data_IF_448578577215
#
_entry.id   IF_448578577215
#
_cell.length_a   1.000
_cell.length_b   1.000
_cell.length_c   1.000
_cell.angle_alpha   90.00
_cell.angle_beta   90.00
_cell.angle_gamma   90.00
#
_symmetry.space_group_name_H-M   'P 1'
#
loop_
_entity.id
_entity.type
_entity.pdbx_description
1 polymer ?
#
# COMPACT_ATOMS: atom_id res chain seq x y z
N UNK A 1 38.96 -45.30 -37.09
CA UNK A 1 40.26 -44.81 -35.71
C UNK A 1 40.10 -43.44 -35.94
N UNK A 2 39.55 -42.52 -35.28
CA UNK A 2 39.45 -42.53 -33.76
C UNK A 2 38.21 -41.51 -33.23
N UNK A 3 37.20 -41.81 -32.80
CA UNK A 3 36.16 -40.54 -32.65
C UNK A 3 36.69 -39.89 -31.35
N UNK A 4 36.09 -38.27 -31.08
CA UNK A 4 36.53 -37.52 -30.48
C UNK A 4 35.02 -37.31 -29.42
N UNK A 5 35.01 -37.44 -28.38
CA UNK A 5 34.15 -37.69 -27.33
C UNK A 5 33.44 -35.85 -26.99
N UNK A 6 32.62 -35.54 -26.86
CA UNK A 6 31.82 -35.23 -25.67
C UNK A 6 32.19 -34.25 -24.67
N UNK A 7 31.99 -33.06 -24.66
CA UNK A 7 31.78 -31.75 -23.18
C UNK A 7 30.56 -31.50 -23.29
N UNK A 8 29.36 -32.02 -22.63
CA UNK A 8 28.01 -31.28 -22.40
C UNK A 8 28.58 -30.29 -21.05
N UNK A 9 28.48 -28.89 -21.47
CA UNK A 9 28.39 -27.76 -20.93
C UNK A 9 26.88 -27.92 -20.10
N UNK A 10 26.59 -28.16 -18.79
CA UNK A 10 25.64 -27.96 -18.33
C UNK A 10 25.58 -26.57 -18.04
N UNK A 11 24.47 -25.63 -18.27
CA UNK A 11 24.19 -23.87 -18.10
C UNK A 11 23.50 -24.96 -16.82
N UNK A 12 23.91 -24.61 -15.62
CA UNK A 12 23.14 -24.46 -14.62
C UNK A 12 22.55 -23.43 -14.57
N UNK A 13 20.89 -23.25 -14.40
CA UNK A 13 19.78 -22.31 -14.66
C UNK A 13 19.79 -22.44 -13.17
N UNK A 14 20.23 -21.61 -12.48
CA UNK A 14 20.05 -21.12 -10.94
C UNK A 14 18.60 -20.27 -11.09
N UNK A 15 17.74 -20.55 -11.01
CA UNK A 15 16.23 -19.75 -10.75
C UNK A 15 16.63 -19.23 -9.25
N UNK A 16 16.58 -18.08 -9.35
CA UNK A 16 16.41 -17.17 -7.80
C UNK A 16 15.34 -17.14 -7.49
N UNK A 17 14.71 -18.32 -6.67
CA UNK A 17 13.66 -18.13 -5.87
C UNK A 17 13.39 -16.77 -5.21
N UNK A 18 12.72 -15.78 -5.91
CA UNK A 18 12.47 -14.58 -4.91
C UNK A 18 11.42 -14.99 -3.83
N UNK A 19 12.06 -15.36 -2.50
CA UNK A 19 10.81 -15.58 -1.52
C UNK A 19 10.09 -14.05 -1.01
N UNK A 20 8.83 -13.95 -2.03
CA UNK A 20 8.71 -12.53 -1.59
C UNK A 20 7.71 -12.80 -0.11
N UNK A 21 8.52 -11.77 0.90
CA UNK A 21 7.73 -11.84 1.81
C UNK A 21 6.87 -10.74 1.76
N UNK A 22 5.70 -11.38 2.57
CA UNK A 22 4.28 -10.58 2.54
C UNK A 22 4.36 -9.90 4.26
N UNK A 23 3.04 -9.04 3.50
CA UNK A 23 3.34 -7.45 5.00
C UNK A 23 3.43 -8.75 5.95
N UNK A 24 2.67 -9.27 6.27
CA UNK A 24 2.30 -10.28 7.65
C UNK A 24 3.58 -10.58 8.13
N UNK A 25 4.61 -10.88 7.52
CA UNK A 25 5.78 -11.68 8.03
C UNK A 25 6.84 -10.58 8.95
N UNK A 26 5.84 -8.65 8.54
CA UNK A 26 7.09 -8.06 8.98
C UNK A 26 6.22 -7.22 10.53
N UNK A 27 5.17 -8.05 10.65
CA UNK A 27 4.20 -7.33 12.31
C UNK A 27 4.67 -8.71 13.50
N UNK A 28 4.94 -8.70 14.73
CA UNK A 28 4.65 -9.21 15.51
C UNK A 28 3.49 -9.12 16.30
N UNK A 29 2.75 -9.92 16.54
CA UNK A 29 1.32 -9.37 17.69
C UNK A 29 0.23 -8.59 17.21
N UNK A 30 0.26 -8.55 15.53
CA UNK A 30 -1.04 -7.73 15.14
C UNK A 30 -2.14 -7.55 15.12
N UNK A 31 -2.66 -6.82 15.81
CA UNK A 31 -4.14 -6.81 15.78
C UNK A 31 -5.23 -6.63 14.38
N UNK A 32 -5.78 -7.44 14.45
CA UNK A 32 -7.13 -7.00 13.30
C UNK A 32 -8.09 -5.93 13.52
N UNK A 33 -8.48 -5.32 12.48
CA UNK A 33 -9.32 -3.99 12.91
C UNK A 33 -8.84 -2.75 12.64
N UNK A 34 -9.62 -1.71 13.17
CA UNK A 34 -9.68 -0.46 13.26
C UNK A 34 -8.01 -0.25 14.13
N UNK A 35 -7.57 1.00 13.38
CA UNK A 35 -5.86 1.02 14.10
C UNK A 35 -6.33 2.54 14.94
N UNK A 36 -7.42 2.96 15.07
CA UNK A 36 -8.11 3.75 16.02
C UNK A 36 -7.16 5.43 15.69
N UNK A 37 -6.64 5.27 14.64
CA UNK A 37 -5.75 6.94 13.81
C UNK A 37 -6.81 8.01 14.70
N UNK A 38 -6.22 9.21 14.92
CA UNK A 38 -6.98 10.42 15.20
C UNK A 38 -6.27 11.44 14.44
N UNK A 39 -5.12 11.20 13.26
CA UNK A 39 -4.82 12.10 12.31
C UNK A 39 -3.67 11.42 11.61
N UNK A 40 -3.62 11.64 10.15
CA UNK A 40 -3.19 10.70 9.51
C UNK A 40 -2.04 11.89 8.76
N UNK A 41 -0.44 11.86 8.84
CA UNK A 41 0.24 12.18 8.00
C UNK A 41 0.75 11.88 6.62
N UNK A 42 1.80 11.72 6.61
CA UNK A 42 2.52 10.79 5.24
C UNK A 42 2.38 9.66 5.70
N UNK A 43 2.31 8.87 4.20
CA UNK A 43 1.97 7.26 4.06
C UNK A 43 3.20 6.79 2.67
N UNK A 44 3.07 5.69 2.99
CA UNK A 44 4.19 4.68 2.25
C UNK A 44 3.69 3.09 2.42
N UNK A 45 3.86 2.87 1.03
CA UNK A 45 4.07 1.43 1.40
C UNK A 45 5.35 0.41 1.09
N UNK A 46 5.47 -0.25 2.27
CA UNK A 46 6.83 -1.17 2.72
C UNK A 46 7.43 -2.10 2.08
N UNK A 47 8.07 -3.23 2.20
CA UNK A 47 8.12 -4.42 1.56
C UNK A 47 6.25 -5.22 1.52
N UNK A 48 6.66 -5.93 1.00
CA UNK A 48 5.26 -7.14 1.02
C UNK A 48 3.63 -6.35 0.98
N UNK A 49 3.89 -5.45 0.56
CA UNK A 49 2.66 -4.52 0.66
C UNK A 49 2.36 -3.69 2.09
N UNK A 50 3.14 -3.85 2.94
CA UNK A 50 3.08 -2.80 4.23
C UNK A 50 2.55 -1.47 4.12
N UNK A 51 1.51 -1.32 5.17
CA UNK A 51 1.06 0.06 4.82
C UNK A 51 1.59 1.14 5.62
N UNK A 52 2.67 2.35 5.62
CA UNK A 52 3.11 2.70 6.70
C UNK A 52 2.37 3.74 6.87
N UNK A 53 1.74 4.12 8.35
CA UNK A 53 1.32 5.78 8.00
C UNK A 53 1.95 6.50 9.80
N UNK A 54 1.88 7.78 8.95
CA UNK A 54 2.26 8.55 9.98
C UNK A 54 1.14 9.10 10.95
N UNK A 55 1.20 9.11 12.53
CA UNK A 55 0.06 9.52 13.28
C UNK A 55 0.68 10.87 13.94
N UNK A 56 0.57 11.64 13.97
CA UNK A 56 1.45 12.80 14.21
C UNK A 56 0.90 13.44 15.77
N UNK A 57 -0.75 13.46 15.87
CA UNK A 57 -1.22 13.60 17.23
C UNK A 57 -0.03 13.03 18.78
N UNK A 58 -0.10 11.65 18.07
CA UNK A 58 0.42 10.52 19.18
C UNK A 58 2.14 10.12 19.05
N UNK A 59 2.35 10.96 17.59
CA UNK A 59 4.20 10.92 17.32
C UNK A 59 4.54 9.53 16.92
N UNK A 60 3.47 8.46 16.51
CA UNK A 60 3.41 7.25 16.80
C UNK A 60 3.56 6.58 14.54
N UNK A 61 4.15 5.94 14.38
CA UNK A 61 3.77 5.14 13.09
C UNK A 61 3.40 3.71 13.23
N UNK A 62 2.47 3.99 12.49
CA UNK A 62 1.28 2.75 12.62
C UNK A 62 1.56 1.79 11.07
N UNK A 63 2.11 0.54 11.09
CA UNK A 63 1.81 0.08 10.01
C UNK A 63 0.63 -1.24 10.04
N UNK A 64 0.12 -1.09 8.75
CA UNK A 64 -1.08 -1.81 8.41
C UNK A 64 -0.66 -2.74 7.37
N UNK A 65 -1.14 -4.29 7.40
CA UNK A 65 -1.40 -5.28 6.56
C UNK A 65 -2.95 -4.68 6.07
N UNK A 66 -2.56 -4.69 4.90
CA UNK A 66 -3.91 -4.33 3.68
C UNK A 66 -4.68 -5.56 3.40
N UNK A 67 -4.03 -6.94 3.13
CA UNK A 67 -4.31 -7.81 2.95
C UNK A 67 -4.55 -7.55 1.11
N UNK A 68 -4.36 -6.32 0.56
CA UNK A 68 -4.30 -6.50 -0.61
C UNK A 68 -2.84 -7.04 -1.48
N UNK A 69 -3.34 -7.75 -2.53
CA UNK A 69 -2.31 -8.60 -3.28
C UNK A 69 -2.77 -8.68 -5.04
N UNK A 70 -1.79 -8.73 -5.98
CA UNK A 70 -1.94 -8.61 -7.08
C UNK A 70 -3.17 -9.60 -7.99
N UNK A 71 -3.05 -9.32 -9.04
CA UNK A 71 -2.29 -8.28 -10.14
C UNK A 71 -2.99 -6.95 -9.66
N UNK A 72 -1.77 -6.24 -10.66
CA UNK A 72 -2.21 -5.00 -10.37
C UNK A 72 -2.95 -4.22 -11.67
N UNK A 73 -4.17 -3.17 -11.08
CA UNK A 73 -4.92 -3.40 -11.65
C UNK A 73 -4.81 -1.60 -11.54
N UNK A 74 -4.74 -0.87 -12.80
CA UNK A 74 -4.78 0.12 -13.77
C UNK A 74 -6.42 0.85 -13.62
N UNK A 75 -6.52 2.39 -13.10
CA UNK A 75 -7.54 3.44 -13.37
C UNK A 75 -8.46 3.24 -14.70
N UNK A 76 -9.31 2.79 -14.84
CA UNK A 76 -10.17 2.14 -16.07
C UNK A 76 -10.00 3.86 -16.72
N UNK A 77 -10.44 4.66 -16.22
CA UNK A 77 -10.32 6.20 -16.33
C UNK A 77 -9.79 6.99 -15.64
N UNK A 78 -9.77 8.23 -15.80
CA UNK A 78 -9.21 9.76 -15.15
C UNK A 78 -10.39 9.56 -14.16
N UNK A 79 -10.29 10.11 -13.05
CA UNK A 79 -10.99 10.03 -11.79
C UNK A 79 -10.88 11.79 -11.55
N UNK A 80 -11.33 12.51 -12.13
CA UNK A 80 -11.85 14.41 -11.89
C UNK A 80 -12.47 14.73 -10.57
N UNK A 81 -11.91 15.58 -10.19
CA UNK A 81 -12.26 15.63 -8.70
C UNK A 81 -12.96 15.47 -7.51
N UNK A 82 -11.46 14.80 -7.18
CA UNK A 82 -11.33 13.25 -6.05
C UNK A 82 -11.71 13.85 -4.88
N UNK A 83 -11.54 15.25 -4.50
CA UNK A 83 -11.87 16.16 -3.39
C UNK A 83 -12.95 16.26 -3.15
N UNK A 84 -13.70 16.71 -4.25
CA UNK A 84 -15.56 16.15 -4.30
C UNK A 84 -16.20 15.13 -4.31
N UNK A 85 -15.32 14.29 -4.64
CA UNK A 85 -16.21 12.62 -4.51
C UNK A 85 -15.81 12.41 -3.13
N UNK A 86 -14.53 12.50 -2.36
CA UNK A 86 -14.50 12.14 -1.27
C UNK A 86 -15.14 12.94 -0.21
N UNK A 87 -15.67 14.52 -0.46
CA UNK A 87 -15.82 15.16 0.81
C UNK A 87 -17.74 14.80 0.27
N UNK A 88 -18.73 14.17 -0.81
CA UNK A 88 -19.62 13.87 -0.70
C UNK A 88 -19.30 12.26 -0.26
N UNK A 89 -18.70 11.28 -0.07
CA UNK A 89 -18.61 10.02 0.37
C UNK A 89 -18.51 10.16 2.02
N UNK A 90 -18.10 11.99 2.58
CA UNK A 90 -18.01 11.91 3.99
C UNK A 90 -19.05 12.54 4.35
N UNK A 91 -20.27 13.35 3.62
CA UNK A 91 -21.34 13.82 4.33
C UNK A 91 -20.72 15.52 4.49
N UNK A 92 -19.44 15.72 3.72
CA UNK A 92 -18.82 17.35 3.88
C UNK A 92 -19.28 18.08 2.77
N UNK A 93 -19.63 19.25 2.57
CA UNK A 93 -19.68 20.31 1.70
C UNK A 93 -18.18 20.00 0.96
N UNK A 94 -18.75 20.50 -0.49
CA UNK A 94 -17.91 20.70 -1.50
C UNK A 94 -16.17 21.60 -0.98
N UNK A 95 -15.11 21.13 -1.10
CA UNK A 95 -13.66 21.54 -0.17
C UNK A 95 -14.01 21.86 1.06
N UNK A 96 -14.26 20.48 1.57
CA UNK A 96 -15.17 20.73 2.98
C UNK A 96 -14.16 19.19 3.67
N UNK A 97 -13.03 18.89 2.41
CA UNK A 97 -11.98 17.86 2.71
C UNK A 97 -10.75 18.21 2.85
N UNK A 98 -9.46 17.70 3.53
CA UNK A 98 -8.08 17.99 2.71
C UNK A 98 -7.60 16.88 2.69
N UNK A 99 -6.87 16.27 1.23
CA UNK A 99 -6.13 15.25 1.20
C UNK A 99 -4.88 15.37 1.58
N UNK A 100 -3.96 14.68 2.96
CA UNK A 100 -3.09 14.80 3.20
C UNK A 100 -1.93 14.28 2.44
N UNK A 101 -1.82 12.93 1.78
CA UNK A 101 -1.14 11.92 1.17
C UNK A 101 -2.02 11.23 0.15
N UNK A 102 -1.72 10.29 -0.50
CA UNK A 102 -2.04 9.52 -1.53
C UNK A 102 -0.88 8.25 -1.64
N UNK A 103 -0.86 6.84 -1.39
CA UNK A 103 0.06 6.11 -1.15
C UNK A 103 -0.87 5.24 -2.13
N UNK A 104 0.07 4.21 -3.38
CA UNK A 104 -0.36 3.35 -3.86
C UNK A 104 0.32 1.64 -3.84
N UNK A 105 -0.66 0.83 -3.24
CA UNK A 105 0.24 -0.50 -3.27
C UNK A 105 0.47 -1.43 -4.75
N UNK A 106 1.69 -1.48 -4.47
CA UNK A 106 2.59 -1.46 -5.62
C UNK A 106 2.11 -2.85 -6.35
N UNK A 107 1.76 -3.88 -5.42
CA UNK A 107 1.19 -5.59 -5.79
C UNK A 107 0.24 -5.47 -6.36
N UNK A 108 -0.91 -4.68 -5.88
CA UNK A 108 -2.44 -4.97 -6.01
C UNK A 108 -2.84 -3.55 -7.31
N UNK A 109 -2.24 -2.71 -7.24
CA UNK A 109 -2.60 -0.96 -7.34
C UNK A 109 -3.34 -0.36 -7.11
N UNK A 110 -4.26 -0.50 -5.65
CA UNK A 110 -4.68 0.27 -5.23
C UNK A 110 -4.61 1.19 -4.24
N UNK A 111 -5.07 2.55 -4.50
CA UNK A 111 -4.92 3.62 -3.92
C UNK A 111 -5.70 3.69 -2.39
N UNK A 112 -4.69 4.65 -1.97
CA UNK A 112 -4.84 4.68 -0.24
C UNK A 112 -4.84 6.52 -0.23
N UNK A 113 -5.80 7.34 0.72
CA UNK A 113 -5.64 8.28 0.53
C UNK A 113 -5.92 9.01 1.93
N UNK A 114 -5.70 9.40 2.54
CA UNK A 114 -5.20 10.38 3.72
C UNK A 114 -6.01 11.57 4.25
N UNK A 115 -7.30 11.17 4.41
CA UNK A 115 -8.00 12.00 4.15
C UNK A 115 -8.65 12.94 5.48
N UNK A 116 -8.85 14.14 5.57
CA UNK A 116 -9.20 14.76 7.33
C UNK A 116 -10.50 15.61 6.94
N UNK A 117 -11.38 15.85 7.51
CA UNK A 117 -13.25 15.90 7.25
C UNK A 117 -12.49 17.64 8.21
N UNK A 118 -12.61 18.63 7.51
CA UNK A 118 -12.11 20.16 7.88
C UNK A 118 -13.34 20.28 9.78
N UNK A 119 -14.56 19.71 9.31
CA UNK A 119 -15.77 20.26 10.17
C UNK A 119 -15.69 19.62 11.35
N UNK A 120 -15.10 18.66 11.81
CA UNK A 120 -14.79 17.55 12.87
C UNK A 120 -13.54 17.08 13.44
N UNK A 121 -12.28 17.02 11.83
CA UNK A 121 -10.86 16.51 11.82
C UNK A 121 -11.03 15.29 11.78
N UNK A 122 -12.02 14.87 11.92
CA UNK A 122 -12.11 12.89 11.30
C UNK A 122 -10.89 12.51 10.19
N UNK A 123 -9.97 11.63 10.37
CA UNK A 123 -9.00 11.22 9.67
C UNK A 123 -9.56 10.29 9.39
N UNK A 124 -9.42 9.74 8.27
CA UNK A 124 -9.45 8.12 7.39
C UNK A 124 -8.84 7.92 6.64
N UNK A 125 -8.30 6.79 5.96
CA UNK A 125 -7.20 6.12 5.26
C UNK A 125 -8.13 4.91 4.31
#
# INVERSE_FOLDING_TARGET
>A
MRSIPLLLTGAALVAALSTHLTAASHLKDAATGDPKLRSIGAMSFGPGGLLLVTEPRHAAIVAIETGDTGPVQKLKQRVDNVGALLAARLGAPEGGVTIADLAVNQASGKIYLAVTRKADGAALI
#
